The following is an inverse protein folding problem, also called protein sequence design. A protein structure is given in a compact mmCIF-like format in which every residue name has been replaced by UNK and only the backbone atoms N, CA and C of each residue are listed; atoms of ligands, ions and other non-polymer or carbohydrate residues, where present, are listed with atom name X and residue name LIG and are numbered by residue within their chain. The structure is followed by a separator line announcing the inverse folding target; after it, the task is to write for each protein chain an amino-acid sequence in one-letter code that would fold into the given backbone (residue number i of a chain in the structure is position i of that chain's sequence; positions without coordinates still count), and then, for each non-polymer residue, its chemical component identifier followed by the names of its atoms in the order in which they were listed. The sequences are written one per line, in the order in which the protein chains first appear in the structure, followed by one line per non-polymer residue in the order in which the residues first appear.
data_IF_127812266621
#
_entry.id   IF_127812266621
#
_cell.length_a   1.000
_cell.length_b   1.000
_cell.length_c   1.000
_cell.angle_alpha   90.00
_cell.angle_beta   90.00
_cell.angle_gamma   90.00
#
_symmetry.space_group_name_H-M   'P 1'
#
loop_
_entity.id
_entity.type
_entity.pdbx_description
1 polymer ?
#
# COMPACT_ATOMS: atom_id res chain seq x y z
N UNK A 1 -24.92 -33.93 47.26
CA UNK A 1 -25.10 -32.60 47.25
C UNK A 1 -23.71 -31.58 47.78
N UNK A 2 -23.32 -30.45 47.55
CA UNK A 2 -22.35 -29.66 48.08
C UNK A 2 -20.91 -30.64 47.56
N UNK A 3 -20.33 -29.54 46.83
CA UNK A 3 -20.26 -27.73 46.15
C UNK A 3 -18.91 -27.43 45.82
N UNK A 4 -19.01 -27.63 44.56
CA UNK A 4 -17.86 -27.54 43.90
C UNK A 4 -17.90 -26.30 42.24
N UNK A 5 -18.77 -25.13 42.73
CA UNK A 5 -18.68 -23.78 42.01
C UNK A 5 -18.63 -22.44 42.17
N UNK A 6 -18.10 -22.68 42.85
CA UNK A 6 -17.89 -21.44 43.93
C UNK A 6 -16.58 -20.79 43.84
N UNK A 7 -15.63 -21.36 42.80
CA UNK A 7 -14.09 -21.07 42.94
C UNK A 7 -13.45 -20.63 41.50
N UNK A 8 -14.37 -20.27 40.38
CA UNK A 8 -14.07 -19.86 39.18
C UNK A 8 -14.83 -18.65 39.05
N UNK A 9 -15.66 -18.29 40.08
CA UNK A 9 -16.80 -16.72 40.03
C UNK A 9 -15.66 -15.80 40.47
N UNK A 10 -14.55 -16.10 41.51
CA UNK A 10 -13.49 -15.11 42.26
C UNK A 10 -12.17 -14.86 41.44
N UNK A 11 -12.16 -15.66 40.52
CA UNK A 11 -10.95 -15.84 39.30
C UNK A 11 -11.15 -14.62 38.53
N UNK A 12 -12.08 -14.60 37.77
CA UNK A 12 -12.73 -13.59 37.12
C UNK A 12 -12.97 -12.22 37.08
N UNK A 13 -13.86 -11.79 38.59
CA UNK A 13 -14.07 -10.95 39.24
C UNK A 13 -12.50 -10.10 39.55
N UNK A 14 -11.85 -10.59 39.69
CA UNK A 14 -10.48 -9.92 39.74
C UNK A 14 -9.47 -9.65 38.57
N UNK A 15 -9.82 -10.45 37.68
CA UNK A 15 -9.27 -9.54 36.34
C UNK A 15 -9.94 -8.95 35.92
N UNK A 16 -11.42 -8.53 36.06
CA UNK A 16 -11.85 -7.01 35.85
C UNK A 16 -11.83 -5.78 36.71
N UNK A 17 -11.48 -6.37 38.26
CA UNK A 17 -10.87 -5.13 38.84
C UNK A 17 -9.57 -4.53 38.17
N UNK A 18 -8.61 -5.35 37.66
CA UNK A 18 -6.86 -5.12 37.01
C UNK A 18 -7.18 -4.34 36.25
N UNK A 19 -8.12 -4.37 35.02
CA UNK A 19 -8.44 -3.83 33.71
C UNK A 19 -9.28 -2.84 34.17
N UNK A 20 -9.93 -2.60 35.13
CA UNK A 20 -10.30 -0.99 35.57
C UNK A 20 -9.23 0.08 36.10
N UNK A 21 -8.17 0.14 37.14
CA UNK A 21 -7.66 0.58 37.37
C UNK A 21 -5.98 0.91 36.54
N UNK A 22 -6.17 0.31 35.32
CA UNK A 22 -4.94 0.70 34.09
C UNK A 22 -5.38 1.45 33.23
N UNK A 23 -6.60 2.17 33.03
CA UNK A 23 -7.26 3.78 32.37
C UNK A 23 -6.94 4.41 32.40
N UNK A 24 -5.96 5.44 32.64
CA UNK A 24 -5.58 6.81 32.82
C UNK A 24 -6.58 7.62 32.33
N UNK A 25 -7.51 8.83 33.44
CA UNK A 25 -8.48 9.34 32.85
C UNK A 25 -7.94 10.15 31.94
N UNK A 26 -8.57 9.91 30.70
CA UNK A 26 -8.73 11.01 29.58
C UNK A 26 -9.08 12.84 30.22
N UNK A 27 -8.01 13.23 30.33
CA UNK A 27 -8.25 14.86 31.13
C UNK A 27 -9.05 15.66 29.51
N UNK A 28 -10.41 15.87 29.57
CA UNK A 28 -11.15 16.85 28.52
C UNK A 28 -10.55 18.12 28.34
N UNK A 29 -9.29 18.28 28.55
CA UNK A 29 -8.69 19.68 28.29
C UNK A 29 -7.88 20.19 27.27
N UNK A 30 -7.39 18.99 26.75
CA UNK A 30 -6.49 18.72 25.72
C UNK A 30 -6.86 19.12 24.11
N UNK A 31 -8.60 18.52 24.01
CA UNK A 31 -9.03 19.17 22.67
C UNK A 31 -9.40 20.03 22.66
N UNK A 32 -9.00 21.16 23.24
CA UNK A 32 -9.03 22.84 22.55
C UNK A 32 -8.35 23.40 22.68
N UNK A 33 -7.06 22.66 22.37
CA UNK A 33 -5.91 23.55 21.76
C UNK A 33 -5.17 23.07 20.75
N UNK A 34 -6.13 21.95 19.76
CA UNK A 34 -5.64 21.93 18.35
C UNK A 34 -7.44 22.28 17.82
N UNK A 35 -7.59 23.26 17.52
CA UNK A 35 -8.80 24.15 16.84
C UNK A 35 -8.50 25.28 16.75
N UNK A 36 -7.30 25.69 16.96
CA UNK A 36 -7.08 26.99 16.83
C UNK A 36 -5.73 27.23 16.05
N UNK A 37 -5.43 26.64 15.08
CA UNK A 37 -3.61 26.14 14.03
C UNK A 37 -4.02 26.20 12.55
N UNK A 38 -5.26 26.34 12.25
CA UNK A 38 -5.61 26.04 11.16
C UNK A 38 -6.31 27.18 10.10
N UNK A 39 -5.69 28.72 10.35
CA UNK A 39 -5.55 29.96 9.54
C UNK A 39 -4.70 31.25 9.55
N UNK A 40 -3.51 30.76 9.87
CA UNK A 40 -2.30 31.50 9.51
C UNK A 40 -1.88 30.91 7.99
N UNK A 41 -1.88 31.73 6.81
CA UNK A 41 -1.43 31.64 5.98
C UNK A 41 0.13 32.12 5.48
N UNK A 42 0.44 32.01 4.72
CA UNK A 42 2.07 31.87 4.78
C UNK A 42 2.51 33.77 4.69
N UNK A 43 1.41 34.55 4.94
CA UNK A 43 1.57 36.12 5.31
C UNK A 43 1.51 36.29 6.66
N UNK A 44 1.08 35.74 7.78
CA UNK A 44 1.28 35.33 8.87
C UNK A 44 2.45 35.35 9.74
N UNK A 45 3.03 34.29 8.62
CA UNK A 45 4.44 33.65 8.99
C UNK A 45 5.61 34.60 8.68
N UNK A 46 5.46 35.36 7.74
CA UNK A 46 6.01 36.66 7.01
C UNK A 46 6.51 37.88 7.58
N UNK A 47 4.91 38.12 8.36
CA UNK A 47 4.92 39.35 8.84
C UNK A 47 5.54 39.28 10.18
N UNK A 48 5.30 38.03 11.27
CA UNK A 48 6.35 37.40 11.67
C UNK A 48 7.86 37.67 11.97
N UNK A 49 8.70 36.93 11.05
CA UNK A 49 9.90 36.98 10.79
C UNK A 49 10.43 38.37 10.21
N UNK A 50 9.15 39.40 9.72
CA UNK A 50 10.01 41.05 9.62
C UNK A 50 10.08 41.56 10.91
N UNK A 51 8.90 41.17 12.16
CA UNK A 51 8.84 42.35 13.08
C UNK A 51 9.96 41.26 13.96
N UNK A 52 10.75 40.43 13.66
CA UNK A 52 11.80 39.42 14.50
C UNK A 52 13.16 39.87 14.02
N UNK A 53 13.28 41.25 12.74
CA UNK A 53 13.82 41.86 12.25
C UNK A 53 15.30 41.04 11.58
N UNK A 54 14.60 39.72 10.89
CA UNK A 54 15.16 39.13 10.48
C UNK A 54 15.74 38.77 9.38
N UNK A 55 17.04 39.22 8.54
CA UNK A 55 17.46 39.70 7.30
C UNK A 55 17.00 39.52 6.16
N UNK A 56 16.47 37.98 6.16
CA UNK A 56 15.71 37.93 4.94
C UNK A 56 14.44 38.16 4.17
N UNK A 57 13.71 39.49 5.04
CA UNK A 57 12.42 39.61 5.23
C UNK A 57 12.63 40.71 4.94
N UNK A 58 13.61 42.06 4.44
CA UNK A 58 13.83 43.47 4.18
C UNK A 58 14.53 43.33 2.88
N UNK A 59 13.97 43.17 2.32
CA UNK A 59 14.00 43.98 0.68
C UNK A 59 13.32 42.89 -0.32
N UNK A 60 12.64 43.66 -1.14
CA UNK A 60 11.79 43.24 -2.31
C UNK A 60 12.68 43.48 -3.44
N UNK A 61 13.50 42.34 -3.66
CA UNK A 61 14.01 41.74 -4.82
C UNK A 61 13.61 41.05 -5.77
N UNK A 62 12.96 41.78 -6.73
CA UNK A 62 12.43 41.00 -7.82
C UNK A 62 13.71 39.90 -8.06
N UNK A 63 13.50 38.55 -7.71
CA UNK A 63 14.51 37.75 -8.35
C UNK A 63 13.38 37.35 -9.80
N UNK A 64 14.09 38.28 -11.07
CA UNK A 64 14.37 37.06 -12.37
C UNK A 64 14.70 35.85 -11.77
N UNK A 65 13.35 34.86 -11.68
CA UNK A 65 13.87 33.45 -12.04
C UNK A 65 13.56 33.61 -13.59
N UNK A 66 14.58 33.16 -13.93
CA UNK A 66 14.83 32.52 -14.92
C UNK A 66 13.68 31.28 -15.12
N UNK A 67 12.72 31.60 -16.47
CA UNK A 67 11.75 30.89 -16.95
C UNK A 67 12.16 28.98 -16.45
N UNK A 68 11.76 28.62 -15.29
CA UNK A 68 11.85 27.23 -15.17
C UNK A 68 11.17 27.13 -16.69
N UNK A 69 12.02 26.78 -17.50
CA UNK A 69 11.50 25.79 -18.73
C UNK A 69 9.99 25.08 -18.23
N UNK A 70 9.14 25.55 -18.96
CA UNK A 70 7.78 24.49 -18.62
C UNK A 70 7.83 23.43 -19.00
N UNK A 71 7.73 22.60 -17.96
CA UNK A 71 7.79 21.11 -18.13
C UNK A 71 6.52 20.99 -18.93
N UNK A 72 6.22 20.71 -20.44
CA UNK A 72 5.39 20.34 -21.45
C UNK A 72 4.72 19.41 -20.14
N UNK A 73 3.28 19.48 -20.32
CA UNK A 73 2.76 18.52 -19.94
C UNK A 73 3.01 17.39 -20.76
N UNK A 74 3.83 16.79 -20.50
CA UNK A 74 4.60 15.34 -20.76
C UNK A 74 2.86 14.05 -21.03
N UNK A 75 2.96 13.46 -21.96
CA UNK A 75 2.00 12.16 -22.30
C UNK A 75 2.18 11.90 -20.56
N UNK A 76 2.85 12.03 -19.36
CA UNK A 76 3.20 11.29 -18.67
C UNK A 76 2.46 11.01 -17.33
N UNK A 77 1.42 10.14 -17.69
CA UNK A 77 0.89 9.01 -17.37
C UNK A 77 1.36 7.97 -17.84
N UNK A 78 1.97 7.12 -19.13
CA UNK A 78 2.22 6.34 -19.32
C UNK A 78 3.82 5.74 -18.96
N UNK A 79 3.86 4.55 -18.91
CA UNK A 79 5.50 3.83 -18.23
C UNK A 79 5.65 4.06 -19.42
N UNK A 80 7.11 4.15 -19.09
CA UNK A 80 8.45 4.46 -20.57
C UNK A 80 8.69 2.95 -20.69
N UNK A 81 8.97 1.99 -21.83
CA UNK A 81 8.91 0.49 -22.16
C UNK A 81 10.11 0.47 -22.01
N UNK A 82 11.20 1.45 -22.15
CA UNK A 82 12.95 1.50 -21.83
C UNK A 82 13.03 1.26 -20.31
N UNK A 83 12.41 2.11 -19.36
CA UNK A 83 12.60 1.92 -17.95
C UNK A 83 12.16 0.38 -17.55
N UNK A 84 11.03 -0.04 -17.82
CA UNK A 84 10.98 -1.45 -17.87
C UNK A 84 11.89 -2.41 -18.02
N UNK A 85 12.22 -1.94 -19.52
CA UNK A 85 13.41 -2.78 -19.69
C UNK A 85 14.67 -2.93 -19.11
N UNK A 86 14.73 -1.31 -18.90
CA UNK A 86 16.64 -0.90 -17.69
C UNK A 86 16.50 -2.23 -16.39
N UNK A 87 14.82 -2.00 -15.67
CA UNK A 87 14.91 -2.96 -14.67
C UNK A 87 15.06 -4.13 -14.98
N UNK A 88 14.70 -4.77 -15.82
CA UNK A 88 14.63 -6.24 -15.87
C UNK A 88 15.82 -6.73 -16.52
N UNK A 89 16.81 -5.80 -16.51
CA UNK A 89 18.16 -5.83 -16.90
C UNK A 89 19.17 -5.87 -15.65
N UNK A 90 20.12 -6.93 -14.83
CA UNK A 90 20.47 -7.50 -14.30
C UNK A 90 21.94 -6.61 -13.72
N UNK A 91 22.23 -5.50 -15.03
CA UNK A 91 23.18 -4.52 -15.03
C UNK A 91 22.54 -3.29 -13.67
N UNK A 92 23.35 -3.16 -12.38
CA UNK A 92 23.00 -2.56 -11.99
C UNK A 92 22.09 -2.85 -10.88
N UNK A 93 21.42 -4.24 -10.90
CA UNK A 93 21.51 -4.97 -9.86
C UNK A 93 22.11 -4.78 -8.84
N UNK A 94 21.78 -4.31 -7.50
CA UNK A 94 22.07 -4.30 -5.79
C UNK A 94 21.71 -5.55 -5.27
N UNK A 95 22.47 -5.90 -3.99
CA UNK A 95 22.09 -6.87 -3.02
C UNK A 95 20.64 -6.21 -2.42
N UNK A 96 19.96 -6.84 -2.11
CA UNK A 96 18.10 -6.16 -1.86
C UNK A 96 17.74 -7.04 -0.94
N UNK A 97 16.49 -6.64 0.04
CA UNK A 97 16.23 -7.67 1.43
C UNK A 97 15.88 -8.71 1.04
N UNK A 98 16.55 -9.45 2.17
CA UNK A 98 16.43 -10.81 2.31
C UNK A 98 16.51 -12.01 1.12
N UNK A 99 18.00 -11.26 0.70
CA UNK A 99 18.53 -12.37 -0.46
C UNK A 99 18.15 -12.07 -2.06
N UNK A 100 17.84 -11.21 -2.21
CA UNK A 100 16.74 -10.85 -3.70
C UNK A 100 18.57 -9.94 -4.09
N UNK A 101 17.90 -9.92 -5.91
CA UNK A 101 18.93 -8.79 -6.30
C UNK A 101 18.30 -8.00 -7.29
N UNK A 102 18.00 -6.71 -7.12
CA UNK A 102 17.37 -6.17 -7.92
C UNK A 102 17.98 -4.19 -7.58
N UNK A 103 17.76 -3.61 -8.36
CA UNK A 103 17.62 -1.93 -8.44
C UNK A 103 16.65 -1.86 -7.55
N UNK A 104 17.15 -0.31 -6.51
CA UNK A 104 16.43 0.65 -5.29
C UNK A 104 16.50 1.45 -6.23
N UNK A 105 14.83 1.73 -6.15
CA UNK A 105 14.24 2.63 -6.87
C UNK A 105 13.90 3.81 -5.22
N UNK A 106 13.67 4.78 -5.42
CA UNK A 106 13.39 5.73 -4.72
C UNK A 106 12.03 5.75 -4.14
N UNK A 107 11.79 5.81 -2.51
CA UNK A 107 10.70 5.63 -1.57
C UNK A 107 10.52 6.99 -0.88
N UNK A 108 9.67 7.76 -1.05
CA UNK A 108 8.94 9.23 -0.59
C UNK A 108 8.50 8.65 1.13
N UNK A 109 8.04 8.19 1.49
CA UNK A 109 7.60 7.48 2.80
C UNK A 109 8.47 6.52 3.12
N UNK A 110 9.46 6.54 4.29
CA UNK A 110 10.09 5.13 4.46
C UNK A 110 9.34 4.10 5.06
N UNK A 111 8.39 4.15 5.81
CA UNK A 111 7.30 3.35 7.01
C UNK A 111 6.18 3.07 5.49
N UNK A 112 5.92 3.45 4.21
CA UNK A 112 4.85 3.04 3.42
C UNK A 112 4.48 1.28 3.47
N UNK A 113 3.82 0.92 3.62
CA UNK A 113 2.90 -0.68 3.30
C UNK A 113 3.43 -0.60 1.93
N UNK A 114 3.48 -2.17 2.03
CA UNK A 114 3.55 -2.92 0.70
C UNK A 114 2.38 -1.99 -0.34
N UNK A 115 1.08 -2.59 0.61
CA UNK A 115 -0.11 -2.36 -0.11
C UNK A 115 -0.47 -0.43 -0.59
N UNK A 116 0.20 0.22 0.02
CA UNK A 116 0.10 1.56 -0.09
C UNK A 116 1.43 1.94 -0.85
N UNK A 117 2.18 1.58 -1.16
CA UNK A 117 3.00 1.72 -2.75
C UNK A 117 2.00 0.96 -3.24
N UNK A 118 1.91 -0.60 -3.75
CA UNK A 118 1.02 -0.69 -4.93
C UNK A 118 0.08 -0.13 -5.52
N UNK A 119 -1.18 0.48 -4.68
CA UNK A 119 -2.46 1.17 -4.93
C UNK A 119 -2.61 2.18 -4.68
N UNK A 120 -1.64 3.03 -3.71
CA UNK A 120 -1.97 4.02 -3.79
C UNK A 120 -0.38 4.85 -4.04
N UNK A 121 0.73 4.09 -4.69
CA UNK A 121 1.68 5.08 -4.88
C UNK A 121 2.18 6.00 -3.71
N UNK A 122 2.12 5.20 -2.73
CA UNK A 122 2.13 5.91 -1.29
C UNK A 122 2.08 7.64 -1.10
N UNK A 123 1.57 7.74 -2.04
CA UNK A 123 0.59 9.33 -1.69
C UNK A 123 -0.93 9.39 -0.41
N UNK A 124 -0.64 10.39 -0.11
CA UNK A 124 -2.05 10.75 0.58
C UNK A 124 -3.27 10.79 -0.03
N UNK A 125 -3.67 9.62 -0.76
CA UNK A 125 -4.71 9.60 -1.34
C UNK A 125 -6.15 9.19 -1.04
N UNK A 126 -7.34 9.43 -1.56
CA UNK A 126 -8.69 9.19 -1.62
C UNK A 126 -8.76 7.13 -1.51
N UNK A 127 -9.67 6.69 -0.55
CA UNK A 127 -9.85 5.55 -0.77
C UNK A 127 -9.70 4.71 0.86
N UNK A 128 -10.39 3.36 0.44
CA UNK A 128 -10.36 2.44 1.58
C UNK A 128 -8.73 1.94 1.95
N UNK A 129 -8.67 1.71 3.51
CA UNK A 129 -7.11 1.12 3.26
C UNK A 129 -7.43 -0.26 3.22
N UNK A 130 -6.37 -1.21 3.19
CA UNK A 130 -6.59 -2.58 3.11
C UNK A 130 -7.17 -2.88 4.59
N UNK A 131 -7.22 -3.09 5.74
CA UNK A 131 -7.37 -3.73 6.66
C UNK A 131 -9.04 -3.16 6.71
N UNK A 132 -9.34 -1.79 6.51
CA UNK A 132 -10.76 -1.41 6.14
C UNK A 132 -11.60 -2.28 5.69
N UNK A 133 -10.83 -2.26 4.05
CA UNK A 133 -11.47 -3.20 3.00
C UNK A 133 -11.96 -4.37 3.80
N UNK A 134 -10.96 -5.22 4.06
CA UNK A 134 -11.25 -6.79 5.26
C UNK A 134 -11.72 -6.49 5.98
N UNK A 135 -12.26 -5.48 7.03
CA UNK A 135 -12.95 -5.23 8.01
C UNK A 135 -14.39 -5.09 7.25
N UNK A 136 -14.41 -4.31 6.83
CA UNK A 136 -15.53 -4.59 6.06
C UNK A 136 -16.54 -5.63 5.57
N UNK A 137 -15.57 -6.30 4.29
CA UNK A 137 -16.46 -7.67 3.72
C UNK A 137 -16.04 -8.87 4.62
N UNK A 138 -15.40 -8.58 5.43
CA UNK A 138 -15.91 -9.81 6.29
C UNK A 138 -17.14 -9.70 7.58
N UNK A 139 -17.71 -8.80 7.43
CA UNK A 139 -18.30 -7.91 8.53
C UNK A 139 -18.17 -7.51 9.67
N UNK A 140 -16.44 -7.44 9.96
CA UNK A 140 -16.15 -6.93 11.45
C UNK A 140 -16.62 -5.62 11.79
N UNK A 141 -16.42 -4.30 11.15
CA UNK A 141 -16.86 -3.40 10.89
C UNK A 141 -17.67 -2.13 9.64
N UNK A 142 -17.94 -1.19 9.74
CA UNK A 142 -18.00 0.14 9.10
C UNK A 142 -17.30 0.64 8.70
N UNK A 143 -16.15 0.72 7.96
CA UNK A 143 -14.80 2.08 7.79
C UNK A 143 -15.35 3.30 7.29
N UNK A 144 -14.89 4.68 8.41
CA UNK A 144 -15.53 6.19 7.84
C UNK A 144 -14.80 6.15 6.59
N UNK A 145 -14.42 5.26 5.50
CA UNK A 145 -14.01 5.80 4.67
C UNK A 145 -14.72 5.63 3.69
N UNK A 146 -15.31 4.65 3.87
CA UNK A 146 -16.71 4.00 2.84
C UNK A 146 -16.93 5.49 2.19
N UNK A 147 -17.88 6.19 3.32
CA UNK A 147 -18.27 7.47 1.98
C UNK A 147 -17.59 8.10 1.22
N UNK A 148 -16.33 7.78 1.06
CA UNK A 148 -15.28 8.40 0.06
C UNK A 148 -15.09 8.09 -1.16
N UNK A 149 -15.99 6.56 -0.98
CA UNK A 149 -15.13 5.78 -2.56
C UNK A 149 -16.68 6.17 -3.73
N UNK A 150 -16.28 5.55 -4.64
CA UNK A 150 -17.34 6.07 -5.70
C UNK A 150 -18.06 4.93 -5.57
N UNK A 151 -19.99 5.57 -5.75
CA UNK A 151 -20.80 5.00 -5.35
C UNK A 151 -21.21 3.84 -6.19
N UNK A 152 -20.30 3.64 -7.54
CA UNK A 152 -20.61 1.86 -8.35
C UNK A 152 -19.81 1.14 -7.84
N UNK A 153 -18.31 1.47 -7.23
CA UNK A 153 -17.34 0.60 -6.59
C UNK A 153 -17.88 0.32 -4.71
N UNK A 154 -18.60 1.29 -4.39
CA UNK A 154 -19.25 0.57 -3.16
C UNK A 154 -20.56 -0.33 -3.02
N UNK A 155 -21.22 -0.33 -4.33
CA UNK A 155 -21.94 -1.10 -4.74
C UNK A 155 -21.53 -2.95 -4.70
N UNK A 156 -20.46 -2.66 -5.37
CA UNK A 156 -19.73 -4.11 -6.18
C UNK A 156 -19.11 -4.45 -4.29
N UNK A 157 -18.96 -3.83 -3.66
CA UNK A 157 -18.13 -4.36 -2.21
C UNK A 157 -19.96 -4.27 -1.37
N UNK A 158 -20.85 -3.97 -1.48
CA UNK A 158 -21.76 -3.86 -1.00
C UNK A 158 -22.43 -5.95 -1.34
N UNK A 159 -22.48 -5.86 -2.51
CA UNK A 159 -23.03 -7.46 -3.52
C UNK A 159 -21.98 -8.25 -2.55
N UNK A 160 -20.71 -8.05 -2.80
CA UNK A 160 -18.86 -9.05 -2.18
C UNK A 160 -19.43 -9.36 -0.84
N UNK A 161 -19.52 -8.10 0.25
CA UNK A 161 -19.70 -8.47 1.42
C UNK A 161 -20.94 -9.64 1.39
N UNK A 162 -22.42 -9.31 0.94
CA UNK A 162 -23.37 -10.19 1.33
C UNK A 162 -23.54 -11.37 0.42
N UNK A 163 -22.30 -12.17 -0.84
CA UNK A 163 -21.82 -13.19 -1.02
C UNK A 163 -20.70 -13.50 -0.29
N UNK A 164 -20.26 -13.14 0.29
CA UNK A 164 -19.34 -13.52 1.69
C UNK A 164 -20.01 -13.99 2.68
N UNK A 165 -20.99 -13.33 3.25
CA UNK A 165 -22.22 -13.49 4.39
C UNK A 165 -23.04 -14.97 3.45
N UNK A 166 -23.61 -15.10 2.49
CA UNK A 166 -24.24 -15.88 1.91
C UNK A 166 -23.43 -17.68 1.66
N UNK A 167 -22.36 -17.35 1.72
CA UNK A 167 -21.23 -17.98 1.12
C UNK A 167 -20.81 -19.02 2.87
N UNK A 168 -21.58 -18.17 3.87
CA UNK A 168 -20.98 -18.55 5.55
C UNK A 168 -19.44 -18.30 5.67
N UNK A 169 -18.68 -17.29 5.12
CA UNK A 169 -17.56 -17.05 5.55
C UNK A 169 -17.37 -15.80 6.06
N UNK A 170 -18.33 -14.80 6.49
CA UNK A 170 -18.27 -13.97 7.51
C UNK A 170 -17.57 -14.33 8.76
N UNK A 171 -16.84 -13.10 9.63
CA UNK A 171 -16.28 -13.34 10.29
C UNK A 171 -17.32 -14.11 11.60
N UNK A 172 -16.80 -14.85 12.25
CA UNK A 172 -17.68 -15.35 13.42
C UNK A 172 -16.75 -16.23 14.75
N UNK A 173 -16.07 -15.66 15.66
CA UNK A 173 -15.91 -15.79 16.82
C UNK A 173 -16.29 -16.79 17.19
N UNK A 174 -16.84 -17.65 17.17
CA UNK A 174 -17.36 -18.82 17.70
C UNK A 174 -17.14 -19.83 16.82
N UNK A 175 -16.89 -19.64 15.48
CA UNK A 175 -16.20 -20.51 14.64
C UNK A 175 -14.73 -20.19 13.56
N UNK A 176 -13.76 -20.14 14.71
CA UNK A 176 -12.76 -20.23 14.22
C UNK A 176 -12.46 -20.91 13.25
N UNK A 177 -12.58 -22.41 13.82
CA UNK A 177 -11.38 -23.19 13.42
C UNK A 177 -12.26 -24.08 12.20
N UNK A 178 -13.98 -24.16 12.09
CA UNK A 178 -14.24 -24.41 10.42
C UNK A 178 -13.53 -24.49 9.13
N UNK A 179 -13.66 -25.20 8.01
CA UNK A 179 -12.63 -25.10 7.17
C UNK A 179 -13.41 -24.95 6.02
N UNK A 180 -13.47 -23.85 5.20
CA UNK A 180 -13.69 -23.83 3.67
C UNK A 180 -12.85 -23.93 2.66
N UNK A 181 -13.67 -24.77 1.42
CA UNK A 181 -12.71 -25.52 0.45
C UNK A 181 -12.19 -24.36 -0.08
N UNK A 182 -10.97 -24.26 -0.41
CA UNK A 182 -10.09 -23.17 -1.46
C UNK A 182 -10.76 -22.74 -2.89
N UNK A 183 -11.78 -23.54 -3.51
CA UNK A 183 -12.26 -23.36 -5.24
C UNK A 183 -13.22 -22.57 -4.33
N UNK A 184 -14.08 -22.57 -3.23
CA UNK A 184 -15.11 -21.35 -2.87
C UNK A 184 -14.36 -20.40 -2.35
N UNK A 185 -13.65 -20.12 -1.84
CA UNK A 185 -12.79 -18.99 -1.15
C UNK A 185 -12.42 -18.25 -2.50
N UNK A 186 -11.55 -18.98 -3.21
CA UNK A 186 -10.51 -17.99 -4.50
C UNK A 186 -11.60 -16.82 -5.41
N UNK A 187 -12.77 -17.34 -5.84
CA UNK A 187 -13.24 -16.17 -6.53
C UNK A 187 -13.92 -15.33 -5.68
N UNK A 188 -14.26 -15.09 -4.46
CA UNK A 188 -14.46 -14.04 -3.68
C UNK A 188 -13.04 -13.05 -3.32
N UNK A 189 -11.71 -13.64 -3.09
CA UNK A 189 -10.59 -13.21 -3.16
C UNK A 189 -10.26 -12.19 -3.94
N UNK A 190 -10.70 -12.95 -5.42
CA UNK A 190 -10.02 -12.30 -6.71
C UNK A 190 -10.64 -10.84 -6.55
N UNK A 191 -12.56 -11.13 -6.41
CA UNK A 191 -13.37 -10.30 -6.17
C UNK A 191 -13.14 -8.80 -5.56
N UNK A 192 -12.68 -9.61 -3.82
CA UNK A 192 -11.84 -8.77 -3.08
C UNK A 192 -10.89 -7.76 -3.10
N UNK A 193 -9.89 -8.23 -3.72
CA UNK A 193 -8.88 -7.70 -4.58
C UNK A 193 -9.03 -6.79 -5.30
N UNK A 194 -10.25 -7.17 -6.91
CA UNK A 194 -10.33 -6.41 -7.65
C UNK A 194 -11.02 -5.00 -7.22
N UNK A 195 -12.14 -5.35 -6.14
CA UNK A 195 -12.53 -3.98 -5.31
C UNK A 195 -12.38 -3.28 -4.64
N UNK A 196 -10.75 -3.90 -3.86
CA UNK A 196 -9.66 -3.02 -2.72
C UNK A 196 -9.06 -2.09 -4.21
N UNK A 197 -8.70 -2.37 -5.36
CA UNK A 197 -8.22 -1.62 -6.44
C UNK A 197 -8.94 -0.86 -7.04
N UNK A 198 -10.03 -0.93 -7.05
CA UNK A 198 -11.29 0.54 -7.76
C UNK A 198 -11.27 0.96 -6.50
N UNK A 199 -11.29 0.87 -5.27
CA UNK A 199 -11.81 1.91 -4.61
C UNK A 199 -10.30 2.81 -3.73
N UNK A 200 -9.32 2.72 -4.64
CA UNK A 200 -8.14 3.20 -4.91
C UNK A 200 -8.38 4.26 -5.71
N UNK A 201 -9.42 3.83 -7.05
CA UNK A 201 -9.11 4.89 -7.83
C UNK A 201 -8.54 4.30 -9.31
N UNK A 202 -7.83 2.56 -9.30
CA UNK A 202 -7.58 2.14 -10.31
C UNK A 202 -8.15 1.35 -11.60
N UNK A 203 -8.57 1.47 -12.59
CA UNK A 203 -9.28 0.73 -13.62
C UNK A 203 -8.75 -0.50 -13.65
N UNK A 204 -9.34 -1.42 -14.02
CA UNK A 204 -9.00 -2.87 -14.33
C UNK A 204 -9.32 -2.90 -15.98
N UNK A 205 -8.37 -3.71 -16.27
CA UNK A 205 -8.06 -3.71 -17.72
C UNK A 205 -8.99 -5.29 -18.03
N UNK A 206 -9.52 -5.06 -19.30
CA UNK A 206 -10.09 -6.60 -19.64
C UNK A 206 -9.50 -7.12 -21.23
N UNK A 207 -8.16 -6.02 -21.30
CA UNK A 207 -6.94 -6.78 -22.17
C UNK A 207 -5.68 -5.51 -21.99
N UNK A 208 -4.70 -6.05 -22.52
CA UNK A 208 -3.68 -5.51 -22.88
C UNK A 208 -3.31 -4.09 -21.31
N UNK A 209 -3.19 -4.94 -20.12
CA UNK A 209 -2.71 -4.13 -18.64
C UNK A 209 -1.35 -3.11 -19.45
N UNK A 210 -1.47 -2.32 -18.11
CA UNK A 210 -0.24 -1.36 -18.16
C UNK A 210 0.46 -2.11 -17.03
N UNK A 211 0.35 -2.81 -16.08
CA UNK A 211 0.64 -4.00 -15.20
C UNK A 211 -0.49 -4.92 -14.40
N UNK A 212 0.08 -5.08 -13.14
CA UNK A 212 -0.42 -5.95 -12.53
C UNK A 212 -0.44 -5.33 -11.08
N UNK A 213 -1.67 -5.08 -10.07
CA UNK A 213 -1.37 -5.46 -8.98
C UNK A 213 -1.33 -7.03 -8.37
N UNK A 214 -0.58 -6.93 -7.91
CA UNK A 214 -0.68 -8.65 -7.27
C UNK A 214 -0.67 -8.79 -5.83
N UNK A 215 -1.56 -9.02 -5.18
CA UNK A 215 -1.80 -9.42 -3.96
C UNK A 215 -1.03 -10.95 -3.94
N UNK A 216 -0.27 -10.88 -2.66
CA UNK A 216 -0.51 -12.70 -2.10
C UNK A 216 -1.39 -12.49 -0.93
N UNK A 217 -1.81 -13.77 -0.85
CA UNK A 217 -2.63 -13.96 0.90
C UNK A 217 -2.12 -15.28 1.22
N UNK A 218 -2.92 -15.33 2.33
CA UNK A 218 -2.30 -16.81 3.39
C UNK A 218 -3.60 -17.37 3.22
N UNK A 219 -3.62 -18.76 2.91
CA UNK A 219 -4.38 -19.52 3.15
C UNK A 219 -4.46 -20.32 4.02
N UNK A 220 -4.33 -19.58 5.46
CA UNK A 220 -4.55 -20.56 6.68
C UNK A 220 -5.96 -20.49 7.51
N UNK A 221 -6.19 -21.64 7.59
CA UNK A 221 -7.71 -21.88 8.41
C UNK A 221 -9.17 -21.45 7.26
N UNK A 222 -9.97 -20.73 7.92
CA UNK A 222 -11.25 -20.49 7.36
C UNK A 222 -11.07 -19.59 6.04
N UNK A 223 -10.20 -18.23 6.44
CA UNK A 223 -10.14 -17.04 5.67
C UNK A 223 -8.53 -16.92 5.12
N UNK A 224 -8.68 -16.46 3.74
CA UNK A 224 -7.68 -15.99 3.37
C UNK A 224 -7.27 -14.54 3.49
N UNK A 225 -6.22 -13.98 4.10
CA UNK A 225 -5.79 -12.97 4.43
C UNK A 225 -4.94 -12.00 3.38
N UNK A 226 -5.28 -11.27 3.16
CA UNK A 226 -3.84 -10.58 2.13
C UNK A 226 -2.63 -10.50 3.56
N UNK A 227 -1.44 -10.69 2.75
CA UNK A 227 -0.41 -11.05 2.94
C UNK A 227 0.56 -9.26 2.98
N UNK A 228 0.34 -9.53 1.19
CA UNK A 228 2.06 -9.01 0.52
C UNK A 228 0.76 -8.06 -0.53
N UNK A 229 1.63 -7.14 -0.94
CA UNK A 229 1.04 -6.33 -2.21
C UNK A 229 2.39 -5.75 -3.08
N UNK A 230 2.15 -6.12 -3.89
CA UNK A 230 3.60 -5.78 -5.37
C UNK A 230 2.87 -5.16 -6.91
N UNK A 231 3.37 -4.64 -7.29
CA UNK A 231 3.32 -4.27 -9.15
C UNK A 231 3.84 -5.11 -9.87
N UNK A 232 3.53 -5.76 -11.04
CA UNK A 232 3.96 -6.15 -11.96
C UNK A 232 3.96 -5.07 -13.47
N UNK A 233 4.81 -5.68 -14.03
CA UNK A 233 5.31 -5.00 -14.89
C UNK A 233 5.25 -5.77 -17.09
N UNK A 234 4.66 -5.63 -17.65
CA UNK A 234 5.08 -6.42 -18.44
C UNK A 234 6.68 -5.90 -19.17
N UNK A 235 8.12 -6.74 -19.15
CA UNK A 235 8.89 -5.82 -19.91
C UNK A 235 8.70 -5.92 -21.53
N UNK A 236 8.88 -4.92 -22.05
CA UNK A 236 8.63 -5.03 -23.63
C UNK A 236 9.59 -6.20 -24.32
N UNK A 237 10.60 -6.51 -24.12
CA UNK A 237 11.87 -7.26 -24.66
C UNK A 237 11.47 -8.72 -24.86
N UNK A 238 11.20 -8.68 -23.68
CA UNK A 238 11.22 -10.54 -23.07
C UNK A 238 10.13 -10.82 -22.94
N UNK A 239 8.70 -10.33 -22.76
CA UNK A 239 7.73 -10.53 -22.85
C UNK A 239 7.30 -11.22 -21.01
N UNK A 240 8.63 -11.24 -20.08
CA UNK A 240 8.20 -11.71 -18.97
C UNK A 240 7.93 -10.34 -17.97
N UNK A 241 7.66 -10.54 -16.88
CA UNK A 241 7.20 -9.14 -15.65
C UNK A 241 8.04 -9.24 -15.08
N UNK A 242 8.62 -7.77 -14.90
CA UNK A 242 9.07 -7.41 -13.46
C UNK A 242 8.57 -6.98 -12.30
N UNK A 243 9.23 -6.94 -11.31
CA UNK A 243 8.52 -7.02 -10.05
C UNK A 243 9.18 -5.89 -9.27
N UNK A 244 8.05 -4.79 -8.93
CA UNK A 244 8.02 -3.50 -8.33
C UNK A 244 7.54 -3.86 -6.39
N UNK A 245 8.30 -4.12 -5.64
CA UNK A 245 7.87 -3.70 -3.77
C UNK A 245 8.46 -3.36 -3.24
N UNK A 246 7.91 -2.95 -1.79
CA UNK A 246 8.49 -2.71 -0.47
C UNK A 246 7.88 -3.08 0.50
N UNK A 247 8.78 -3.37 1.35
CA UNK A 247 8.11 -3.91 2.95
C UNK A 247 8.62 -2.96 3.57
N UNK A 248 7.75 -2.72 5.02
CA UNK A 248 7.70 -1.28 5.83
C UNK A 248 9.54 -0.77 6.28
N UNK A 249 10.30 -2.55 6.39
CA UNK A 249 11.49 -1.94 6.80
C UNK A 249 12.53 -1.31 6.01
N UNK A 250 12.29 -1.44 4.41
CA UNK A 250 13.07 -0.44 3.50
C UNK A 250 12.75 0.87 3.20
N UNK A 251 13.45 1.61 2.55
CA UNK A 251 13.31 3.21 2.63
C UNK A 251 13.18 3.25 0.88
N UNK A 252 13.83 1.67 0.07
CA UNK A 252 13.41 1.78 -1.15
C UNK A 252 12.84 0.52 -1.42
N UNK A 253 12.26 1.01 -2.85
CA UNK A 253 11.03 0.29 -3.72
C UNK A 253 12.00 -0.92 -4.55
N UNK A 254 12.09 -2.07 -3.93
CA UNK A 254 12.89 -3.12 -4.90
C UNK A 254 12.01 -3.47 -6.65
N UNK A 255 13.00 -3.29 -7.53
CA UNK A 255 13.16 -3.51 -8.78
C UNK A 255 13.71 -4.96 -9.33
N UNK A 256 13.03 -5.44 -10.15
CA UNK A 256 13.65 -6.69 -10.40
C UNK A 256 12.92 -7.79 -11.14
N UNK A 257 13.17 -8.88 -11.44
CA UNK A 257 12.91 -10.20 -12.04
C UNK A 257 11.78 -10.43 -10.97
N UNK A 258 11.01 -12.23 -11.32
CA UNK A 258 10.07 -12.16 -10.62
C UNK A 258 10.50 -13.47 -9.29
N UNK A 259 11.79 -13.64 -9.34
CA UNK A 259 12.16 -14.00 -7.92
C UNK A 259 12.41 -13.79 -7.06
N UNK A 260 12.13 -12.02 -6.94
CA UNK A 260 11.93 -10.93 -5.55
C UNK A 260 10.71 -11.29 -5.35
N UNK A 261 9.91 -11.86 -6.41
CA UNK A 261 8.39 -11.66 -5.29
C UNK A 261 8.38 -12.82 -3.89
N UNK A 262 7.23 -12.51 -3.11
CA UNK A 262 6.94 -12.84 -1.74
C UNK A 262 6.03 -14.04 -1.73
N UNK A 263 6.88 -15.33 -0.46
CA UNK A 263 6.33 -16.23 -0.29
C UNK A 263 5.61 -17.05 -1.87
N UNK A 264 6.84 -17.04 -2.69
CA UNK A 264 6.16 -17.86 -3.94
C UNK A 264 7.08 -18.96 -4.79
N UNK A 265 7.07 -20.17 -4.59
CA UNK A 265 7.76 -21.35 -5.07
C UNK A 265 9.40 -20.45 -6.05
N UNK A 266 9.19 -19.67 -6.88
CA UNK A 266 10.28 -19.81 -7.57
C UNK A 266 11.00 -17.96 -7.30
N UNK A 267 10.72 -17.73 -5.91
CA UNK A 267 11.13 -16.84 -5.11
C UNK A 267 12.58 -16.89 -4.56
N UNK A 268 13.52 -15.93 -4.04
CA UNK A 268 14.89 -16.56 -3.92
C UNK A 268 14.38 -17.17 -2.60
N UNK A 269 15.59 -17.80 -2.50
CA UNK A 269 15.21 -18.61 -1.18
C UNK A 269 15.03 -18.26 0.04
N UNK A 270 14.99 -17.49 0.39
CA UNK A 270 15.37 -16.46 1.78
C UNK A 270 13.54 -15.36 1.75
N UNK A 271 12.95 -15.97 0.74
CA UNK A 271 11.32 -15.58 0.69
C UNK A 271 10.51 -16.70 0.59
N UNK A 272 10.90 -17.74 0.10
CA UNK A 272 10.24 -18.90 -0.57
C UNK A 272 9.39 -19.71 1.00
N UNK A 273 9.56 -19.16 2.38
CA UNK A 273 9.24 -20.16 3.40
C UNK A 273 7.59 -19.72 3.60
N UNK A 274 7.20 -20.80 3.42
CA UNK A 274 5.89 -20.53 3.81
C UNK A 274 5.27 -20.66 2.55
N UNK A 275 5.57 -20.86 0.71
CA UNK A 275 4.89 -20.71 -0.09
C UNK A 275 3.80 -21.74 -0.39
N UNK A 276 3.49 -22.98 0.54
CA UNK A 276 3.15 -23.80 0.33
C UNK A 276 1.48 -23.31 0.88
N UNK A 277 1.25 -22.44 1.76
CA UNK A 277 0.19 -21.93 1.94
C UNK A 277 0.42 -20.83 1.45
N UNK A 278 0.48 -20.13 0.42
CA UNK A 278 0.24 -18.66 0.00
C UNK A 278 -0.22 -19.01 -1.49
N UNK A 279 -1.09 -17.91 -1.98
CA UNK A 279 -1.71 -18.08 -3.06
C UNK A 279 -1.82 -16.66 -3.47
N UNK A 280 -1.66 -16.35 -5.39
CA UNK A 280 -1.35 -15.20 -5.83
C UNK A 280 -2.50 -14.64 -6.36
N UNK A 281 -2.98 -13.48 -6.54
CA UNK A 281 -3.73 -13.12 -7.28
C UNK A 281 -3.62 -11.67 -7.99
N UNK A 282 -3.99 -11.81 -8.94
CA UNK A 282 -2.93 -10.65 -9.94
C UNK A 282 -4.35 -9.87 -10.64
N UNK A 283 -4.13 -8.84 -10.33
CA UNK A 283 -5.44 -7.63 -10.67
C UNK A 283 -4.72 -6.74 -11.94
N UNK A 284 -5.18 -7.08 -13.15
CA UNK A 284 -4.67 -5.93 -14.46
C UNK A 284 -4.76 -4.60 -14.48
N UNK A 285 -4.40 -3.78 -14.11
CA UNK A 285 -4.57 -2.37 -14.06
C UNK A 285 -4.87 -1.65 -16.00
N UNK A 286 -5.66 -0.96 -16.08
CA UNK A 286 -5.21 -0.26 -17.48
C UNK A 286 -4.40 1.25 -17.64
N UNK A 287 -3.78 1.25 -15.94
CA UNK A 287 -2.91 2.33 -15.70
C UNK A 287 -2.72 2.23 -14.26
N UNK A 288 -1.35 2.48 -14.21
CA UNK A 288 -0.75 2.95 -13.01
C UNK A 288 -1.19 4.51 -12.78
N UNK A 289 -1.35 4.82 -11.69
CA UNK A 289 -1.26 6.44 -10.89
C UNK A 289 0.26 7.11 -11.10
N UNK A 290 0.04 8.54 -11.64
CA UNK A 290 1.12 8.93 -12.18
C UNK A 290 2.33 9.22 -11.26
N UNK A 291 1.92 9.00 -9.97
CA UNK A 291 3.16 8.81 -9.42
C UNK A 291 4.09 7.56 -9.26
N UNK A 292 3.52 6.11 -9.76
CA UNK A 292 4.46 5.15 -9.81
C UNK A 292 5.09 5.63 -11.00
N UNK A 293 4.39 6.17 -12.32
CA UNK A 293 4.79 6.45 -13.97
C UNK A 293 6.31 7.06 -13.23
N UNK A 294 6.08 8.21 -12.47
CA UNK A 294 6.76 9.09 -12.11
C UNK A 294 8.25 8.39 -11.76
N UNK A 295 8.29 7.65 -10.49
CA UNK A 295 9.07 6.83 -9.91
C UNK A 295 9.92 6.13 -11.04
N UNK A 296 8.84 4.94 -11.47
CA UNK A 296 9.46 4.39 -12.74
C UNK A 296 10.35 4.78 -13.39
N UNK A 297 9.96 5.87 -14.20
CA UNK A 297 10.50 6.94 -15.57
C UNK A 297 12.11 7.38 -15.12
N UNK A 298 11.67 7.60 -13.84
CA UNK A 298 13.15 8.67 -13.23
C UNK A 298 14.27 7.64 -13.14
N UNK A 299 13.86 6.16 -13.32
CA UNK A 299 15.84 5.57 -13.65
C UNK A 299 16.39 6.10 -14.78
N UNK A 300 15.54 6.36 -15.85
CA UNK A 300 16.41 6.70 -17.00
C UNK A 300 17.09 7.75 -17.31
N UNK A 301 16.63 8.91 -15.89
CA UNK A 301 17.66 9.70 -15.83
C UNK A 301 18.52 9.92 -14.62
N UNK A 302 18.18 8.63 -14.11
CA UNK A 302 19.73 8.57 -12.85
C UNK A 302 20.59 7.42 -13.69
N UNK A 303 20.56 7.01 -15.05
CA UNK A 303 21.04 6.03 -15.62
C UNK A 303 21.81 7.11 -16.68
N UNK A 304 21.49 8.18 -17.12
CA UNK A 304 21.92 8.98 -18.10
C UNK A 304 22.82 9.66 -17.25
N UNK A 305 22.42 10.18 -16.27
CA UNK A 305 23.58 10.84 -15.62
C UNK A 305 25.20 10.10 -14.86
N UNK A 306 24.51 8.79 -14.53
CA UNK A 306 25.39 8.03 -14.57
C UNK A 306 26.79 7.57 -15.18
N UNK A 307 26.37 7.32 -17.05
CA UNK A 307 26.86 7.35 -18.17
C UNK A 307 27.81 8.46 -18.59
N UNK A 308 26.90 9.48 -18.17
CA UNK A 308 27.95 10.91 -18.37
C UNK A 308 29.05 10.87 -17.89
N UNK A 309 29.26 10.47 -16.23
CA UNK A 309 30.04 10.64 -15.37
C UNK A 309 31.18 9.64 -15.51
N UNK A 310 30.83 8.36 -15.71
CA UNK A 310 31.53 7.03 -16.63
C UNK A 310 32.32 7.58 -17.59
N UNK A 311 32.63 8.66 -18.64
CA UNK A 311 33.01 8.77 -19.75
C UNK A 311 32.90 8.06 -20.55
N UNK A 312 33.04 8.46 -21.81
CA UNK A 312 33.42 7.54 -23.14
C UNK A 312 34.22 6.23 -23.37
N UNK A 313 34.07 4.97 -22.66
CA UNK A 313 34.96 3.88 -22.38
C UNK A 313 35.91 3.94 -24.01
#
# INVERSE_FOLDING_TARGET
MRAHRDRDTDREAAALQRQALRRPARDSRDARMLGLQESAGNEAVTESLRRSGHPGAQHGATVQRAPKRGHEESTGNEINPEAVSMIAQPLGHEDTYKGGKGRKLPKDQKEAACWEWAVRAASEGSGISHGDCWEYLTSMGEPATLGQIAPAVRQDLDQLRNDITAAGMAFDPFKIDEKHDEGAILPLMHRAVQGFVRSNGLEVAEGNPAGWIVCNYKMTGKLAVPDHFWIELPDPNTGKRVVLQTVPDIDYIEAGGQDLRWHEKDSVKERQSEHEVHQKIEVPVAALKGRHTQIINGILETGRRTRAKAGPA
#
